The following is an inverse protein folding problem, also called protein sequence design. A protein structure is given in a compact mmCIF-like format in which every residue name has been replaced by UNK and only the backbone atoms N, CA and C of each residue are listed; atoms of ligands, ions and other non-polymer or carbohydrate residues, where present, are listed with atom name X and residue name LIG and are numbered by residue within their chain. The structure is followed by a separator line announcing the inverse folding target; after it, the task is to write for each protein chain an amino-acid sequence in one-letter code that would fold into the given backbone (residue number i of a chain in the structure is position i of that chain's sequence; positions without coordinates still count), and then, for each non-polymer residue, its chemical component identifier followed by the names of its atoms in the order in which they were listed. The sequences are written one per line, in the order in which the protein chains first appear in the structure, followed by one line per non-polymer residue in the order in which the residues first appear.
data_IF_601788407340
#
_entry.id   IF_601788407340
#
_cell.length_a   1.000
_cell.length_b   1.000
_cell.length_c   1.000
_cell.angle_alpha   90.00
_cell.angle_beta   90.00
_cell.angle_gamma   90.00
#
_symmetry.space_group_name_H-M   'P 1'
#
loop_
_entity.id
_entity.type
_entity.pdbx_description
1 polymer ?
#
# COMPACT_ATOMS: atom_id res chain seq x y z
N UNK A 1 -0.16 8.73 5.95
CA UNK A 1 0.40 7.54 4.52
C UNK A 1 -0.14 6.76 3.63
N UNK A 2 0.52 6.02 3.07
CA UNK A 2 -0.31 6.13 1.47
C UNK A 2 0.81 6.07 0.39
N UNK A 3 1.02 5.17 0.00
CA UNK A 3 1.19 5.15 -1.26
C UNK A 3 0.80 3.87 -2.24
N UNK A 4 0.16 3.57 -2.81
CA UNK A 4 0.17 3.00 -4.77
C UNK A 4 -0.43 1.91 -4.75
N UNK A 5 -1.56 1.48 -4.58
CA UNK A 5 -2.42 0.49 -5.24
C UNK A 5 -2.14 0.26 -6.59
N UNK A 6 -1.32 -0.77 -7.09
CA UNK A 6 -1.20 -0.70 -8.62
C UNK A 6 -2.42 -1.74 -8.45
N UNK A 7 -3.32 -1.47 -9.86
CA UNK A 7 -4.31 -2.18 -10.75
C UNK A 7 -4.11 -1.88 -11.91
N UNK A 8 -2.78 -2.95 -12.33
CA UNK A 8 -2.83 -3.45 -13.83
C UNK A 8 -3.65 -4.51 -14.25
N UNK A 9 -5.18 -3.55 -14.83
CA UNK A 9 -6.22 -4.22 -15.51
C UNK A 9 -6.60 -3.84 -16.69
N UNK A 10 -5.15 -4.38 -17.44
CA UNK A 10 -5.32 -4.34 -18.93
C UNK A 10 -5.93 -5.40 -19.09
N UNK A 11 -7.75 -4.90 -19.38
CA UNK A 11 -8.75 -5.38 -20.01
C UNK A 11 -7.85 -5.77 -21.47
N UNK A 12 -7.73 -6.87 -22.05
CA UNK A 12 -8.14 -7.49 -23.22
C UNK A 12 -7.65 -8.91 -23.26
N UNK A 13 -8.83 -9.81 -23.32
CA UNK A 13 -9.18 -10.96 -24.16
C UNK A 13 -8.20 -12.01 -23.75
N UNK A 14 -8.56 -13.23 -23.32
CA UNK A 14 -8.41 -14.40 -23.43
C UNK A 14 -7.03 -15.00 -22.74
N UNK A 15 -6.60 -15.24 -21.85
CA UNK A 15 -5.71 -16.54 -21.54
C UNK A 15 -4.52 -15.58 -20.61
N UNK A 16 -4.23 -16.58 -19.22
CA UNK A 16 -3.10 -15.99 -18.66
C UNK A 16 -2.99 -15.10 -17.94
N UNK A 17 -3.62 -15.18 -16.30
CA UNK A 17 -3.68 -13.84 -15.41
C UNK A 17 -2.22 -13.45 -15.13
N UNK A 18 -2.50 -12.14 -15.27
CA UNK A 18 -1.05 -11.17 -15.26
C UNK A 18 -1.56 -10.42 -13.75
N UNK A 19 -1.32 -11.15 -12.88
CA UNK A 19 -1.25 -11.41 -11.75
C UNK A 19 -0.73 -9.76 -11.33
N UNK A 20 -1.02 -8.37 -11.16
CA UNK A 20 -0.88 -6.97 -10.83
C UNK A 20 -0.14 -7.07 -9.38
N UNK A 21 1.47 -6.27 -8.87
CA UNK A 21 1.89 -6.36 -8.18
C UNK A 21 1.10 -4.82 -7.19
N UNK A 22 0.77 -4.87 -6.18
CA UNK A 22 0.60 -4.06 -5.40
C UNK A 22 1.36 -3.60 -4.27
N UNK A 23 2.00 -2.24 -4.17
CA UNK A 23 2.88 -1.90 -2.96
C UNK A 23 1.97 -1.00 -2.10
N UNK A 24 2.02 -1.37 -0.97
CA UNK A 24 1.90 -0.58 0.20
C UNK A 24 2.98 -0.07 0.99
N UNK A 25 2.22 1.59 1.77
CA UNK A 25 3.47 1.48 2.55
C UNK A 25 3.29 2.38 3.68
N UNK A 26 3.33 2.33 4.67
CA UNK A 26 2.71 2.84 6.01
C UNK A 26 3.93 2.90 6.72
N UNK A 27 4.59 4.01 7.67
CA UNK A 27 5.37 3.93 8.81
C UNK A 27 4.83 4.08 10.36
N UNK A 28 3.15 3.77 10.38
CA UNK A 28 2.41 3.49 11.79
C UNK A 28 2.05 1.99 11.94
N UNK A 29 2.21 2.21 13.45
CA UNK A 29 1.76 0.86 14.03
C UNK A 29 0.17 0.68 14.00
N UNK A 30 -0.49 0.05 13.77
CA UNK A 30 -2.40 -0.48 14.43
C UNK A 30 -2.06 0.14 15.75
N UNK A 31 -3.16 1.20 16.11
CA UNK A 31 -3.39 1.65 17.50
C UNK A 31 -4.96 1.26 17.97
N UNK A 32 -5.47 0.63 18.93
CA UNK A 32 -6.77 0.87 19.37
C UNK A 32 -7.79 1.60 18.78
N UNK A 33 -7.38 3.00 18.77
CA UNK A 33 -7.90 4.09 18.10
C UNK A 33 -8.88 3.69 16.42
N UNK A 34 -7.22 3.04 15.93
CA UNK A 34 -7.16 2.53 14.50
C UNK A 34 -8.51 1.39 14.13
N UNK A 35 -8.90 0.92 15.08
CA UNK A 35 -10.21 -0.18 15.20
C UNK A 35 -11.32 -0.18 14.62
N UNK A 36 -11.52 1.39 14.88
CA UNK A 36 -13.32 1.31 14.59
C UNK A 36 -13.60 2.28 13.56
N UNK A 37 -11.96 2.35 12.87
CA UNK A 37 -12.63 2.99 11.52
C UNK A 37 -12.18 2.20 10.63
N UNK A 38 -10.94 1.79 10.33
CA UNK A 38 -10.17 0.60 9.89
C UNK A 38 -10.51 -0.83 9.73
N UNK A 39 -11.03 -1.45 9.32
CA UNK A 39 -11.89 -2.66 9.27
C UNK A 39 -10.98 -3.91 8.61
N UNK A 40 -9.83 -3.73 8.19
CA UNK A 40 -8.92 -4.69 7.95
C UNK A 40 -8.31 -5.09 9.09
N UNK A 41 -8.07 -4.48 10.24
CA UNK A 41 -7.11 -4.88 11.61
C UNK A 41 -7.98 -5.52 12.81
N UNK A 42 -7.63 -6.09 13.79
CA UNK A 42 -7.96 -6.83 14.89
C UNK A 42 -7.31 -6.29 16.15
N UNK A 43 -7.75 -6.61 17.19
CA UNK A 43 -7.24 -6.25 18.36
C UNK A 43 -5.88 -7.08 18.66
N UNK A 44 -5.98 -8.27 17.72
CA UNK A 44 -4.42 -9.16 17.96
C UNK A 44 -3.52 -8.36 17.33
N UNK A 45 -3.79 -7.15 16.49
CA UNK A 45 -2.61 -6.74 15.76
C UNK A 45 -2.28 -5.67 16.16
N UNK A 46 -2.73 -5.05 17.11
CA UNK A 46 -2.30 -3.71 18.07
C UNK A 46 -0.65 -3.68 18.40
N UNK A 47 0.35 -2.90 17.81
CA UNK A 47 1.78 -3.01 18.51
C UNK A 47 2.16 -3.19 16.50
N UNK A 48 1.82 -4.06 15.91
CA UNK A 48 1.75 -4.18 14.29
C UNK A 48 2.28 -3.12 13.67
N UNK A 49 2.53 -3.53 12.44
CA UNK A 49 2.88 -2.55 11.24
C UNK A 49 1.85 -2.54 10.45
N UNK A 50 1.06 -1.36 9.73
CA UNK A 50 -0.24 -1.34 9.03
C UNK A 50 -0.21 -1.67 7.92
N UNK A 51 0.88 -1.30 7.46
CA UNK A 51 1.44 -1.87 5.49
C UNK A 51 1.69 -3.63 5.78
N UNK A 52 2.03 -3.76 6.51
CA UNK A 52 2.10 -5.71 6.73
C UNK A 52 1.17 -6.45 6.96
N UNK A 53 0.20 -5.65 8.25
CA UNK A 53 -0.89 -6.80 8.29
C UNK A 53 -1.89 -6.42 7.19
N UNK A 54 -1.89 -5.19 6.86
CA UNK A 54 -2.83 -5.02 5.30
C UNK A 54 -2.50 -5.96 4.27
N UNK A 55 -1.20 -6.00 3.92
CA UNK A 55 -0.93 -6.67 2.93
C UNK A 55 -1.43 -8.40 3.73
N UNK A 56 -0.94 -8.80 4.61
CA UNK A 56 -1.33 -10.52 5.21
C UNK A 56 -3.08 -10.35 5.29
N UNK A 57 -3.93 -9.51 5.59
CA UNK A 57 -4.99 -9.72 5.36
C UNK A 57 -5.91 -9.40 4.13
N UNK A 58 -4.88 -8.42 3.00
CA UNK A 58 -5.81 -8.84 1.25
C UNK A 58 -4.72 -10.11 0.52
N UNK A 59 -3.62 -10.80 1.17
CA UNK A 59 -3.33 -12.19 0.84
C UNK A 59 -4.65 -13.50 1.47
N UNK A 60 -5.09 -13.05 2.13
CA UNK A 60 -5.76 -13.88 2.79
C UNK A 60 -7.11 -14.43 2.24
N UNK A 61 -7.84 -12.91 1.32
CA UNK A 61 -8.80 -12.63 0.32
C UNK A 61 -8.26 -13.20 -0.71
N UNK A 62 -7.15 -12.96 -1.16
CA UNK A 62 -6.85 -13.33 -2.38
C UNK A 62 -5.39 -13.78 -2.62
N UNK A 63 -4.82 -15.21 -2.48
CA UNK A 63 -3.80 -15.54 -2.19
C UNK A 63 -2.70 -15.29 -3.67
N UNK A 64 -3.31 -15.14 -4.58
CA UNK A 64 -3.02 -14.55 -5.87
C UNK A 64 -2.29 -13.55 -5.88
N UNK A 65 -2.65 -12.65 -5.02
CA UNK A 65 -2.20 -11.14 -4.76
C UNK A 65 -0.98 -11.06 -4.75
N UNK A 66 -0.13 -10.10 -5.27
CA UNK A 66 1.30 -10.33 -5.47
C UNK A 66 1.50 -8.65 -4.16
N UNK A 67 1.71 -8.74 -3.10
CA UNK A 67 1.72 -7.58 -2.03
C UNK A 67 2.94 -7.63 -1.49
N UNK A 68 4.16 -6.09 -2.04
CA UNK A 68 4.84 -6.19 -1.50
C UNK A 68 4.69 -4.35 0.13
N UNK A 69 5.11 -4.79 1.28
CA UNK A 69 4.84 -4.04 2.40
C UNK A 69 5.71 -3.49 2.64
N UNK A 70 5.99 -2.12 2.56
CA UNK A 70 7.06 -1.28 2.81
C UNK A 70 6.23 -0.18 4.46
N UNK A 71 7.51 -0.21 5.24
CA UNK A 71 7.59 0.35 6.26
C UNK A 71 7.85 2.18 6.54
N UNK A 72 8.11 2.65 5.51
CA UNK A 72 8.95 3.71 4.64
C UNK A 72 8.06 5.01 4.76
N UNK A 73 8.27 6.37 5.24
CA UNK A 73 7.52 7.14 4.42
C UNK A 73 8.23 7.59 3.21
N UNK A 74 6.88 7.85 2.43
CA UNK A 74 7.82 8.57 1.02
C UNK A 74 7.91 9.95 1.16
N UNK A 75 9.15 10.07 0.70
CA UNK A 75 9.88 11.17 1.14
C UNK A 75 11.05 11.30 0.32
N UNK A 76 12.09 12.89 0.51
CA UNK A 76 13.43 12.77 -0.03
C UNK A 76 14.50 11.78 0.86
N UNK A 77 14.06 11.01 2.13
CA UNK A 77 14.89 10.25 2.71
C UNK A 77 14.66 8.83 2.20
N UNK A 78 13.50 9.01 1.35
CA UNK A 78 13.43 7.49 1.01
C UNK A 78 13.57 7.23 -0.49
N UNK A 79 13.75 8.43 -1.16
CA UNK A 79 13.87 8.49 -2.91
C UNK A 79 15.02 7.42 -3.35
N UNK A 80 16.18 6.44 -2.13
CA UNK A 80 16.45 5.27 -2.91
C UNK A 80 15.53 4.09 -3.11
N UNK A 81 14.58 4.19 -2.19
CA UNK A 81 13.43 2.85 -2.20
C UNK A 81 12.34 3.41 -3.35
N UNK A 82 12.24 4.45 -3.11
CA UNK A 82 10.88 4.92 -4.24
C UNK A 82 11.65 5.87 -5.31
N UNK A 83 12.34 5.50 -6.35
CA UNK A 83 13.17 6.25 -6.79
C UNK A 83 12.24 6.46 -8.63
N UNK A 84 12.66 7.24 -9.40
CA UNK A 84 12.18 7.57 -10.37
C UNK A 84 11.76 6.51 -11.10
N UNK A 85 12.67 4.94 -11.22
CA UNK A 85 11.93 3.54 -11.77
C UNK A 85 10.95 3.07 -11.04
N UNK A 86 10.58 3.26 -9.69
CA UNK A 86 9.69 2.71 -9.23
C UNK A 86 8.29 3.23 -9.47
N UNK A 87 8.51 4.86 -9.18
CA UNK A 87 7.57 5.71 -10.59
C UNK A 87 6.63 5.36 -11.64
N UNK A 88 7.79 5.58 -12.79
CA UNK A 88 7.35 4.83 -13.56
C UNK A 88 6.66 3.51 -13.87
N UNK A 89 7.07 2.46 -12.92
CA UNK A 89 6.53 1.67 -12.97
C UNK A 89 4.86 0.94 -12.60
N UNK A 90 4.65 2.22 -11.95
CA UNK A 90 3.58 2.34 -11.48
C UNK A 90 2.38 2.58 -12.28
N UNK A 91 1.10 1.84 -12.78
CA UNK A 91 0.19 2.27 -13.33
C UNK A 91 -0.86 3.22 -12.61
N UNK A 92 -0.98 2.90 -11.78
CA UNK A 92 -1.63 4.22 -10.72
C UNK A 92 -1.01 4.28 -9.02
N UNK A 93 -1.45 5.13 -8.42
CA UNK A 93 -0.96 5.75 -7.24
C UNK A 93 -2.37 6.18 -6.35
N UNK A 94 -2.89 5.21 -5.69
CA UNK A 94 -3.95 5.64 -4.72
C UNK A 94 -3.36 5.60 -3.27
N UNK A 95 -3.86 7.54 -2.86
CA UNK A 95 -3.62 7.81 -1.48
C UNK A 95 -4.47 7.75 -0.96
N UNK A 96 -4.01 7.16 0.24
CA UNK A 96 -4.77 6.46 1.52
C UNK A 96 -4.58 7.43 2.77
N UNK A 97 -4.31 8.65 2.75
CA UNK A 97 -3.56 9.66 3.54
C UNK A 97 -4.75 10.27 4.23
N UNK A 98 -4.47 9.79 5.60
CA UNK A 98 -5.59 10.73 6.87
C UNK A 98 -4.54 11.90 6.92
N UNK A 99 -3.85 12.25 6.73
CA UNK A 99 -3.19 13.65 7.20
C UNK A 99 -2.19 14.34 5.78
N UNK A 100 -2.90 15.74 5.97
CA UNK A 100 -2.26 17.01 4.90
C UNK A 100 -1.35 16.40 4.28
N UNK A 101 -0.29 16.97 4.86
CA UNK A 101 0.97 16.72 4.81
C UNK A 101 1.61 15.93 3.61
N UNK A 102 1.12 14.39 3.87
CA UNK A 102 1.96 13.22 3.00
C UNK A 102 1.18 13.31 1.94
N UNK A 103 0.00 14.60 1.96
CA UNK A 103 -0.71 14.64 0.39
C UNK A 103 0.30 15.54 -0.28
N UNK A 104 0.41 16.70 0.40
CA UNK A 104 1.44 17.87 -0.67
C UNK A 104 2.56 16.93 -1.14
N UNK A 105 2.85 16.05 -0.58
CA UNK A 105 4.07 15.55 -1.61
C UNK A 105 4.06 14.87 -2.78
N UNK A 106 2.80 13.71 -2.25
CA UNK A 106 2.69 12.85 -3.90
C UNK A 106 1.98 14.26 -4.69
N UNK A 107 1.46 14.84 -4.66
CA UNK A 107 0.67 15.97 -5.22
C UNK A 107 1.46 16.92 -6.24
N UNK A 108 2.93 16.55 -5.96
CA UNK A 108 3.94 17.77 -6.01
C UNK A 108 5.12 16.93 -7.65
#
# INVERSE_FOLDING_TARGET
MGVGGQVKGKRKSRGKSNTGRVVLTDMDCIERSNLSRQLLFRESDIGRLKSHVAAEAARTINPEMRIEAYEHRVGGETEHLFDERFWESLACVCNALDNVEARLYVDS
#
